data_IF_469170821033
#
_entry.id   IF_469170821033
#
_cell.length_a   1.000
_cell.length_b   1.000
_cell.length_c   1.000
_cell.angle_alpha   90.00
_cell.angle_beta   90.00
_cell.angle_gamma   90.00
#
_symmetry.space_group_name_H-M   'P 1'
#
loop_
_entity.id
_entity.type
_entity.pdbx_description
1 polymer ?
#
# COMPACT_ATOMS: atom_id res chain seq x y z
N UNK A 1 29.95 24.96 30.76
CA UNK A 1 29.79 26.40 30.53
C UNK A 1 30.67 26.59 29.33
N UNK A 2 30.05 26.10 27.95
CA UNK A 2 30.87 26.59 26.85
C UNK A 2 30.70 28.36 26.19
N UNK A 3 31.75 28.62 25.98
CA UNK A 3 31.68 30.07 25.15
C UNK A 3 30.95 29.88 24.17
N UNK A 4 30.72 30.59 23.53
CA UNK A 4 29.79 31.10 22.61
C UNK A 4 30.66 31.30 21.25
N UNK A 5 30.69 30.19 20.06
CA UNK A 5 32.30 30.02 19.18
C UNK A 5 31.78 31.04 17.72
N UNK A 6 30.77 31.24 17.36
CA UNK A 6 30.31 32.46 16.64
C UNK A 6 30.17 33.91 17.03
N UNK A 7 31.41 34.84 16.99
CA UNK A 7 31.33 36.08 17.84
C UNK A 7 31.78 36.46 16.26
N UNK A 8 31.14 37.18 15.75
CA UNK A 8 31.19 38.32 14.62
C UNK A 8 32.11 39.27 15.01
N UNK A 9 33.33 39.52 13.64
CA UNK A 9 34.37 40.40 14.32
C UNK A 9 33.64 41.41 13.28
N UNK A 10 33.39 42.87 14.23
CA UNK A 10 32.49 43.75 13.97
C UNK A 10 33.72 44.73 13.20
N UNK A 11 35.07 44.64 13.51
CA UNK A 11 36.41 45.11 12.57
C UNK A 11 36.11 44.83 11.28
N UNK A 12 35.82 43.25 10.77
CA UNK A 12 36.03 42.50 9.53
C UNK A 12 34.88 43.22 8.81
N UNK A 13 33.58 42.60 9.71
CA UNK A 13 32.31 43.06 9.44
C UNK A 13 31.88 44.62 8.25
N UNK A 14 32.99 45.30 8.82
CA UNK A 14 32.56 46.74 8.98
C UNK A 14 33.82 47.54 7.30
N UNK A 15 35.18 46.32 7.79
CA UNK A 15 35.63 46.82 6.76
C UNK A 15 35.53 46.16 5.31
N UNK A 16 34.33 44.81 5.45
CA UNK A 16 34.34 43.91 4.58
C UNK A 16 33.08 44.96 3.44
N UNK A 17 32.40 45.97 4.41
CA UNK A 17 31.47 46.63 3.52
C UNK A 17 32.00 48.42 3.41
N UNK A 18 33.13 48.46 3.05
CA UNK A 18 33.68 49.35 2.70
C UNK A 18 34.31 50.75 3.51
N UNK A 19 34.26 50.32 5.08
CA UNK A 19 34.91 50.96 6.02
C UNK A 19 36.47 51.26 6.05
N UNK A 20 36.92 52.69 6.18
CA UNK A 20 38.09 52.91 6.47
C UNK A 20 38.75 52.16 7.35
N UNK A 21 39.91 51.40 7.36
CA UNK A 21 40.15 49.99 8.58
C UNK A 21 40.62 51.67 9.70
N UNK A 22 41.04 52.60 9.90
CA UNK A 22 41.44 53.88 10.49
C UNK A 22 40.25 54.26 11.40
N UNK A 23 39.30 54.42 10.56
CA UNK A 23 38.09 54.85 10.90
C UNK A 23 37.17 53.76 11.31
N UNK A 24 37.33 52.74 11.36
CA UNK A 24 36.64 51.56 12.57
C UNK A 24 37.31 50.91 13.38
N UNK A 25 38.68 51.29 13.16
CA UNK A 25 39.37 51.28 14.47
C UNK A 25 39.27 52.70 15.47
N UNK A 26 39.03 53.87 15.33
CA UNK A 26 38.52 54.91 16.14
C UNK A 26 37.40 54.48 16.70
N UNK A 27 36.50 53.87 15.69
CA UNK A 27 35.11 54.00 16.45
C UNK A 27 34.84 53.20 17.34
N UNK A 28 35.20 51.65 17.34
CA UNK A 28 35.73 50.87 17.90
C UNK A 28 35.98 50.71 19.63
N UNK A 29 36.71 51.84 19.14
CA UNK A 29 37.79 52.41 20.30
C UNK A 29 36.28 53.26 21.06
N UNK A 30 35.62 53.76 20.58
CA UNK A 30 34.38 55.07 20.96
C UNK A 30 33.57 53.99 21.37
N UNK A 31 33.02 53.10 20.47
CA UNK A 31 31.84 51.93 21.22
C UNK A 31 31.99 51.24 22.68
N UNK A 32 33.60 51.38 22.96
CA UNK A 32 33.87 50.29 23.84
C UNK A 32 34.03 51.11 25.03
N UNK A 33 34.36 52.78 24.58
CA UNK A 33 34.05 53.88 26.15
C UNK A 33 33.05 53.92 26.55
N UNK A 34 32.12 54.32 25.38
CA UNK A 34 30.84 54.45 25.57
C UNK A 34 29.73 53.51 26.12
N UNK A 35 29.69 52.07 26.18
CA UNK A 35 29.54 51.27 26.69
C UNK A 35 28.53 50.45 25.35
N UNK A 36 28.19 50.86 24.05
CA UNK A 36 27.54 50.31 23.05
C UNK A 36 27.76 49.36 22.56
N UNK A 37 29.18 48.68 22.75
CA UNK A 37 29.83 47.61 22.05
C UNK A 37 29.39 46.30 21.84
N UNK A 38 28.65 45.88 23.18
CA UNK A 38 27.79 44.55 23.93
C UNK A 38 26.46 44.72 23.16
N UNK A 39 26.14 46.16 23.09
CA UNK A 39 24.67 46.13 22.38
C UNK A 39 24.86 46.38 20.66
N UNK A 40 26.10 46.54 20.02
CA UNK A 40 26.33 46.26 18.73
C UNK A 40 26.47 44.71 18.61
N UNK A 41 27.01 44.11 19.09
CA UNK A 41 27.45 42.65 18.97
C UNK A 41 26.46 41.77 19.44
N UNK A 42 25.35 42.40 19.90
CA UNK A 42 23.93 41.38 20.29
C UNK A 42 23.12 41.64 18.98
N UNK A 43 23.12 42.97 18.61
CA UNK A 43 22.19 43.20 17.67
C UNK A 43 22.43 42.54 16.21
N UNK A 44 24.47 42.59 16.29
CA UNK A 44 24.25 41.74 14.59
C UNK A 44 24.27 40.12 15.12
N UNK A 45 24.49 39.33 16.06
CA UNK A 45 24.37 38.06 16.36
C UNK A 45 22.98 38.15 16.40
N UNK A 46 22.18 38.39 16.75
CA UNK A 46 20.51 38.42 16.67
C UNK A 46 19.90 38.58 15.53
N UNK A 47 20.74 39.53 14.24
CA UNK A 47 20.34 39.32 13.14
C UNK A 47 20.54 38.47 12.43
N UNK A 48 21.90 37.83 12.60
CA UNK A 48 22.58 36.67 11.46
C UNK A 48 21.75 35.39 12.49
N UNK A 49 21.23 35.13 13.60
CA UNK A 49 20.36 33.71 13.83
C UNK A 49 19.24 34.11 13.42
N UNK A 50 18.28 35.37 13.34
CA UNK A 50 17.35 35.15 12.45
C UNK A 50 17.26 35.04 11.24
N UNK A 51 18.42 35.52 10.63
CA UNK A 51 19.18 35.34 8.84
C UNK A 51 18.90 33.69 9.09
N UNK A 52 20.02 32.99 9.70
CA UNK A 52 20.51 31.35 9.14
C UNK A 52 18.89 30.61 9.79
N UNK A 53 18.09 30.61 10.89
CA UNK A 53 16.94 30.55 11.38
C UNK A 53 15.70 30.58 9.91
N UNK A 54 15.79 31.42 9.29
CA UNK A 54 15.17 32.25 8.52
C UNK A 54 15.10 31.08 6.96
N UNK A 55 16.62 30.53 6.90
CA UNK A 55 16.90 29.94 5.56
C UNK A 55 16.31 28.77 6.21
N UNK A 56 16.58 27.95 7.19
CA UNK A 56 16.10 26.64 7.30
C UNK A 56 14.52 27.02 7.49
N UNK A 57 13.78 28.08 8.03
CA UNK A 57 12.35 27.95 7.59
C UNK A 57 11.71 27.65 6.18
N UNK A 58 12.69 28.32 5.63
CA UNK A 58 12.44 28.25 3.97
C UNK A 58 12.64 26.93 3.02
N UNK A 59 13.16 26.29 3.78
CA UNK A 59 13.05 24.42 3.67
C UNK A 59 11.70 23.68 3.76
N UNK A 60 11.33 24.42 5.14
CA UNK A 60 10.03 23.83 5.40
C UNK A 60 8.88 24.07 4.27
N UNK A 61 8.68 25.25 4.08
CA UNK A 61 7.50 26.11 3.59
C UNK A 61 8.55 27.65 3.47
N UNK A 62 8.16 27.48 1.71
CA UNK A 62 9.03 29.41 1.18
C UNK A 62 7.69 30.24 1.46
N UNK A 63 6.94 29.95 1.62
CA UNK A 63 5.66 30.90 1.61
C UNK A 63 5.43 31.52 3.43
N UNK A 64 6.14 31.17 3.87
CA UNK A 64 6.33 31.67 5.50
C UNK A 64 6.74 33.23 5.53
N UNK A 65 7.13 33.53 4.52
CA UNK A 65 8.29 35.04 4.62
C UNK A 65 7.43 36.07 3.71
N UNK A 66 6.07 35.80 3.05
CA UNK A 66 5.49 36.15 2.12
C UNK A 66 6.40 36.82 0.96
N UNK A 67 6.24 38.48 0.74
CA UNK A 67 7.44 39.13 -0.42
C UNK A 67 8.31 39.50 -0.10
N UNK A 68 8.52 39.97 0.89
CA UNK A 68 9.73 41.16 1.39
C UNK A 68 10.00 40.29 2.79
N UNK A 69 11.15 39.63 2.87
CA UNK A 69 12.10 39.29 3.84
C UNK A 69 12.56 39.88 4.83
N UNK A 70 11.81 39.61 6.22
CA UNK A 70 11.87 40.15 7.28
C UNK A 70 13.48 40.63 7.86
N UNK A 71 14.30 39.28 7.57
CA UNK A 71 15.41 39.16 8.21
C UNK A 71 16.55 39.98 7.29
N UNK A 72 16.38 40.06 5.72
CA UNK A 72 16.99 41.15 5.05
C UNK A 72 16.60 42.35 5.29
N UNK A 73 15.15 42.56 5.18
CA UNK A 73 14.61 44.29 5.58
C UNK A 73 15.84 45.04 7.24
N UNK A 74 16.13 43.70 8.67
CA UNK A 74 16.40 44.45 9.16
C UNK A 74 17.82 44.28 9.06
N UNK A 75 18.12 43.51 8.52
CA UNK A 75 19.82 43.56 8.31
C UNK A 75 20.64 45.10 8.15
N UNK A 76 19.71 44.97 6.93
CA UNK A 76 19.94 46.01 5.66
C UNK A 76 19.60 47.82 6.74
N UNK A 77 18.22 47.70 8.01
CA UNK A 77 18.70 49.29 9.11
C UNK A 77 19.56 48.55 9.91
N UNK A 78 20.13 47.56 10.36
CA UNK A 78 21.27 47.54 11.07
C UNK A 78 22.80 47.65 10.42
N UNK A 79 22.71 47.88 9.40
CA UNK A 79 23.92 48.05 8.43
C UNK A 79 24.10 49.80 7.52
N UNK A 80 22.69 50.22 8.00
CA UNK A 80 22.65 51.59 7.85
C UNK A 80 23.04 51.90 9.50
N UNK A 81 22.17 52.01 10.25
CA UNK A 81 22.41 52.26 11.32
C UNK A 81 24.01 52.43 11.91
N UNK A 82 24.87 51.27 11.54
CA UNK A 82 26.54 50.92 11.37
C UNK A 82 26.89 52.05 11.08
N UNK A 83 26.70 52.10 9.45
CA UNK A 83 27.56 53.02 8.86
C UNK A 83 27.18 54.31 9.13
N UNK A 84 25.88 55.17 9.28
CA UNK A 84 25.82 56.19 9.51
C UNK A 84 26.33 56.51 11.45
N UNK A 85 27.26 55.68 11.82
CA UNK A 85 27.00 56.06 13.30
C UNK A 85 28.86 55.39 13.23
N UNK A 86 29.29 55.32 12.02
CA UNK A 86 30.98 54.97 11.35
C UNK A 86 31.57 56.56 10.86
N UNK A 87 30.35 57.57 10.17
CA UNK A 87 30.36 58.38 9.35
C UNK A 87 29.86 59.46 10.17
N UNK A 88 29.10 59.35 10.94
CA UNK A 88 29.07 60.66 11.77
C UNK A 88 30.46 61.15 12.93
N UNK A 89 31.05 62.37 11.90
CA UNK A 89 31.71 63.07 12.88
C UNK A 89 32.30 63.64 14.09
N UNK A 90 30.84 63.83 14.48
CA UNK A 90 30.42 64.49 15.83
C UNK A 90 30.74 63.28 17.33
N UNK A 91 30.44 62.36 16.73
CA UNK A 91 30.36 61.08 17.38
C UNK A 91 32.10 60.32 17.37
N UNK A 92 32.54 60.59 16.34
CA UNK A 92 33.83 59.98 16.51
C UNK A 92 34.97 60.82 16.06
N UNK A 93 34.85 62.48 16.82
CA UNK A 93 35.63 62.93 16.78
C UNK A 93 36.66 62.63 18.06
N UNK A 94 37.84 63.21 17.89
CA UNK A 94 39.22 62.86 18.88
C UNK A 94 39.31 63.06 20.04
N UNK A 95 37.77 63.71 20.60
CA UNK A 95 37.82 64.44 22.15
C UNK A 95 36.73 63.92 23.18
N UNK A 96 36.59 64.01 24.52
CA UNK A 96 37.41 64.39 25.44
C UNK A 96 38.02 63.62 26.40
N UNK A 97 38.75 64.16 27.47
CA UNK A 97 38.42 63.51 28.78
C UNK A 97 37.20 63.36 29.74
N UNK A 98 36.19 64.04 29.27
CA UNK A 98 34.84 63.58 29.99
C UNK A 98 33.70 63.21 28.52
N UNK A 99 34.25 62.62 27.86
CA UNK A 99 33.68 61.87 26.15
C UNK A 99 31.74 62.33 26.46
N UNK A 100 31.45 60.64 27.77
CA UNK A 100 29.98 60.82 28.07
C UNK A 100 29.57 61.48 28.61
N UNK A 101 30.02 63.01 29.18
CA UNK A 101 29.31 64.52 29.18
C UNK A 101 28.61 64.92 27.96
N UNK A 102 30.13 65.16 27.23
CA UNK A 102 29.22 66.00 26.10
C UNK A 102 28.44 65.38 24.97
N UNK A 103 28.77 64.03 24.76
CA UNK A 103 27.71 63.21 23.78
C UNK A 103 26.75 62.54 24.54
N UNK A 104 26.47 62.26 25.67
CA UNK A 104 25.55 62.04 26.34
C UNK A 104 24.31 61.42 25.34
N UNK A 105 23.59 62.31 24.89
CA UNK A 105 22.21 62.55 24.30
C UNK A 105 22.54 61.68 22.61
N UNK A 106 23.58 62.13 22.36
CA UNK A 106 23.87 61.09 20.96
C UNK A 106 24.11 59.63 21.24
N UNK A 107 24.53 59.28 22.98
CA UNK A 107 24.95 57.85 22.56
C UNK A 107 23.67 57.68 23.33
N UNK A 108 22.93 58.03 24.19
CA UNK A 108 21.46 57.82 24.66
C UNK A 108 20.55 57.09 23.51
N UNK A 109 20.49 58.30 22.22
CA UNK A 109 19.90 57.73 21.00
C UNK A 109 20.37 57.08 20.40
N UNK A 110 21.43 56.45 20.03
CA UNK A 110 22.31 55.47 19.38
C UNK A 110 21.76 53.99 20.14
N UNK A 111 21.95 54.13 21.48
CA UNK A 111 21.75 53.07 22.69
C UNK A 111 19.96 52.75 22.39
N UNK A 112 19.18 53.81 22.47
CA UNK A 112 17.72 53.67 22.00
C UNK A 112 17.29 52.90 20.42
N UNK A 113 18.34 53.66 19.51
CA UNK A 113 18.20 52.98 18.41
C UNK A 113 18.45 51.26 18.17
N UNK A 114 19.61 50.82 18.92
CA UNK A 114 20.09 49.40 18.80
C UNK A 114 18.76 48.90 19.39
N UNK A 115 18.61 49.12 21.37
CA UNK A 115 17.33 48.25 21.78
C UNK A 115 15.93 48.48 20.79
N UNK A 116 15.67 49.36 20.08
CA UNK A 116 14.29 49.18 19.18
C UNK A 116 14.53 48.15 18.40
N UNK A 117 15.72 48.41 17.68
CA UNK A 117 16.25 47.33 16.22
C UNK A 117 16.53 45.75 16.91
N UNK A 118 16.92 45.62 18.14
CA UNK A 118 16.94 44.15 18.43
C UNK A 118 15.36 43.74 19.32
N UNK A 119 15.00 44.66 19.60
CA UNK A 119 13.34 44.31 19.74
C UNK A 119 12.43 43.79 17.94
N UNK A 120 12.85 44.78 16.95
CA UNK A 120 11.93 44.38 16.18
C UNK A 120 12.81 43.19 15.51
N UNK A 121 14.18 42.82 15.34
CA UNK A 121 14.64 41.55 15.19
C UNK A 121 13.98 40.16 16.08
N UNK A 122 13.69 40.34 17.07
CA UNK A 122 13.26 39.33 18.05
C UNK A 122 11.64 39.62 18.01
N UNK A 123 11.04 40.49 17.57
CA UNK A 123 9.38 40.27 17.33
C UNK A 123 9.59 39.63 16.05
N UNK A 124 10.39 39.80 14.77
CA UNK A 124 10.50 38.76 14.02
C UNK A 124 10.74 37.53 14.22
N UNK A 125 11.83 37.27 14.69
CA UNK A 125 12.25 36.27 14.84
C UNK A 125 10.73 34.82 15.76
N UNK A 126 10.05 35.46 16.70
CA UNK A 126 8.86 35.24 16.98
C UNK A 126 7.71 34.75 16.25
N UNK A 127 7.24 35.79 15.21
CA UNK A 127 6.18 35.88 14.01
C UNK A 127 6.96 34.57 13.38
N UNK A 128 8.38 34.60 12.75
CA UNK A 128 9.09 33.37 11.78
C UNK A 128 8.88 32.02 12.39
N UNK A 129 9.26 32.15 14.12
CA UNK A 129 9.04 30.58 14.73
C UNK A 129 7.46 30.32 14.80
N UNK A 130 6.78 31.38 14.94
CA UNK A 130 5.08 31.10 15.28
C UNK A 130 4.80 30.59 13.99
N UNK A 131 4.86 30.79 12.98
CA UNK A 131 4.28 30.67 11.10
C UNK A 131 5.46 29.03 11.03
N UNK A 132 6.56 29.15 10.79
CA UNK A 132 7.03 27.85 10.59
C UNK A 132 6.41 26.75 11.92
N UNK A 133 6.27 26.78 13.09
CA UNK A 133 5.33 25.96 13.59
C UNK A 133 3.90 25.36 13.34
N UNK A 134 2.97 26.56 13.10
CA UNK A 134 2.23 26.42 12.04
C UNK A 134 2.49 25.05 10.67
N UNK A 135 3.28 25.38 10.01
CA UNK A 135 3.35 24.86 8.97
C UNK A 135 3.83 23.60 9.09
N UNK A 136 4.98 23.57 10.10
CA UNK A 136 5.60 22.03 10.92
C UNK A 136 4.41 21.34 11.38
N UNK A 137 3.44 21.69 11.73
CA UNK A 137 2.11 20.76 12.30
C UNK A 137 1.59 20.55 11.22
N UNK A 138 1.51 21.33 10.22
CA UNK A 138 0.57 20.96 8.93
C UNK A 138 1.23 19.70 8.27
N UNK A 139 2.07 20.22 8.01
CA UNK A 139 2.84 18.83 7.30
C UNK A 139 3.09 17.84 8.16
N UNK A 140 3.10 17.76 9.67
CA UNK A 140 3.35 16.59 10.14
C UNK A 140 1.64 15.99 10.66
N UNK A 141 0.55 16.44 10.60
CA UNK A 141 -0.59 16.55 10.29
C UNK A 141 -0.66 15.90 8.60
N UNK A 142 -0.36 16.01 7.99
CA UNK A 142 -0.31 15.41 6.80
C UNK A 142 0.19 13.71 6.89
N UNK A 143 1.37 13.62 7.35
CA UNK A 143 2.17 12.57 7.25
C UNK A 143 1.36 11.69 8.35
N UNK A 144 1.03 11.77 9.47
CA UNK A 144 -0.10 11.34 10.51
C UNK A 144 -0.90 10.87 9.96
N UNK A 145 -1.91 11.51 8.90
CA UNK A 145 -2.90 11.20 8.38
C UNK A 145 -2.22 10.17 7.29
N UNK A 146 -1.80 9.94 6.47
CA UNK A 146 -0.82 9.01 5.58
C UNK A 146 -0.59 7.60 6.69
N UNK A 147 -0.13 7.87 7.78
CA UNK A 147 0.28 6.87 9.08
C UNK A 147 -0.86 5.87 9.43
N UNK A 148 -2.17 6.96 9.45
CA UNK A 148 -3.73 6.33 10.20
C UNK A 148 -4.21 5.65 9.01
N UNK A 149 -4.16 6.17 7.64
CA UNK A 149 -4.93 5.34 6.49
C UNK A 149 -4.09 4.40 6.04
N UNK A 150 -2.90 4.13 6.32
CA UNK A 150 -2.05 2.83 5.45
C UNK A 150 -2.71 1.63 7.07
N UNK A 151 -2.36 2.25 8.20
CA UNK A 151 -3.23 1.21 9.57
C UNK A 151 -4.52 0.60 9.36
N UNK A 152 -5.07 1.59 8.65
CA UNK A 152 -6.54 1.43 8.63
C UNK A 152 -6.76 0.38 7.47
N UNK A 153 -6.06 0.43 6.69
CA UNK A 153 -5.99 -0.71 5.20
C UNK A 153 -5.61 -1.95 5.80
N UNK A 154 -4.24 -1.97 6.41
CA UNK A 154 -4.01 -3.41 7.13
C UNK A 154 -4.90 -3.84 7.98
N UNK A 155 -5.80 -3.19 8.98
CA UNK A 155 -6.49 -3.23 9.51
C UNK A 155 -7.93 -4.44 8.38
N UNK A 156 -8.58 -3.79 7.55
CA UNK A 156 -9.43 -4.31 6.57
C UNK A 156 -8.80 -4.78 6.38
N UNK A 157 -7.74 -5.65 5.71
CA UNK A 157 -6.87 -6.84 5.11
C UNK A 157 -6.96 -7.80 6.08
N UNK A 158 -6.22 -7.19 7.03
CA UNK A 158 -6.12 -8.73 8.16
C UNK A 158 -5.02 -8.58 8.21
N UNK A 159 -3.91 -7.56 7.93
CA UNK A 159 -2.31 -7.77 7.96
C UNK A 159 -1.89 -7.54 9.01
N UNK A 160 -1.14 -8.15 9.69
CA UNK A 160 -0.42 -8.49 10.72
C UNK A 160 1.44 -8.41 10.01
N UNK A 161 1.91 -7.96 9.61
CA UNK A 161 3.33 -7.87 9.11
C UNK A 161 3.92 -6.97 10.48
N UNK A 162 4.28 -7.55 11.59
CA UNK A 162 5.03 -7.08 12.59
C UNK A 162 6.06 -5.73 12.72
N UNK A 163 6.90 -5.98 11.33
CA UNK A 163 7.92 -5.23 11.58
C UNK A 163 7.12 -3.86 11.13
N UNK A 164 6.83 -4.10 9.92
CA UNK A 164 6.23 -2.89 9.02
C UNK A 164 4.98 -2.14 9.79
N UNK A 165 4.11 -3.01 10.76
CA UNK A 165 3.04 -2.54 11.23
C UNK A 165 3.48 -1.40 12.44
N UNK A 166 4.40 -1.89 13.50
CA UNK A 166 5.14 -1.52 14.65
C UNK A 166 6.32 -0.56 13.78
N UNK A 167 6.67 -0.42 13.02
CA UNK A 167 7.93 0.93 12.40
C UNK A 167 6.17 1.95 12.25
N UNK A 168 4.83 2.14 11.61
CA UNK A 168 3.87 2.78 11.28
C UNK A 168 3.45 3.55 12.86
N UNK A 169 3.15 2.50 13.85
CA UNK A 169 2.63 3.09 14.79
C UNK A 169 3.57 3.79 15.50
N UNK A 170 5.39 3.41 15.33
CA UNK A 170 6.48 4.27 15.72
C UNK A 170 6.36 5.63 15.49
N UNK A 171 6.19 6.16 14.33
CA UNK A 171 5.83 7.18 13.45
C UNK A 171 5.23 7.85 13.81
N UNK A 172 3.76 7.51 13.88
CA UNK A 172 2.22 8.10 14.05
C UNK A 172 2.35 8.79 15.33
N UNK A 173 3.12 8.06 16.36
CA UNK A 173 3.30 8.11 17.85
C UNK A 173 4.28 9.39 17.84
N UNK A 174 5.43 9.23 17.40
CA UNK A 174 6.70 10.05 16.89
C UNK A 174 5.53 11.55 16.64
N UNK A 175 4.81 11.69 15.55
CA UNK A 175 4.34 12.50 14.87
C UNK A 175 3.17 13.40 15.59
N UNK A 176 2.48 12.69 16.24
CA UNK A 176 1.48 13.06 17.18
C UNK A 176 2.47 13.67 18.22
N UNK A 177 2.87 13.88 18.89
CA UNK A 177 3.81 14.28 19.84
C UNK A 177 4.22 15.63 19.20
N UNK A 178 4.76 15.65 18.04
CA UNK A 178 4.88 16.89 17.33
C UNK A 178 3.58 17.96 17.46
N UNK A 179 2.17 17.49 17.03
CA UNK A 179 1.38 17.95 17.00
C UNK A 179 1.03 18.99 18.25
N UNK A 180 1.14 17.70 19.18
CA UNK A 180 0.82 18.11 20.62
C UNK A 180 1.45 19.15 21.19
N UNK A 181 2.74 19.52 20.84
CA UNK A 181 4.35 19.79 21.61
C UNK A 181 3.83 20.83 21.66
N UNK A 182 4.68 21.71 22.51
CA UNK A 182 5.00 23.12 22.41
C UNK A 182 6.21 22.82 21.20
N UNK A 183 6.43 23.95 20.85
CA UNK A 183 7.52 24.34 19.90
C UNK A 183 8.10 25.58 20.20
N UNK A 184 9.56 25.43 19.93
CA UNK A 184 10.11 26.30 20.46
C UNK A 184 11.28 26.70 19.15
N UNK A 185 12.03 28.01 18.97
CA UNK A 185 12.91 27.92 17.84
C UNK A 185 13.86 27.17 17.68
N UNK A 186 14.54 26.77 19.01
CA UNK A 186 15.45 25.51 18.86
C UNK A 186 15.02 23.64 18.51
N UNK A 187 13.55 23.53 18.70
CA UNK A 187 13.16 22.24 18.43
C UNK A 187 12.79 22.87 16.90
N UNK A 188 12.47 23.86 16.16
CA UNK A 188 11.63 23.95 15.16
C UNK A 188 13.07 23.37 14.14
N UNK A 189 14.31 23.93 14.38
CA UNK A 189 15.94 23.94 13.88
C UNK A 189 15.60 22.05 13.02
N UNK A 190 16.02 21.74 14.25
CA UNK A 190 15.84 20.15 14.77
C UNK A 190 14.68 19.15 14.06
N UNK A 191 13.40 19.79 14.11
CA UNK A 191 12.59 18.39 13.20
C UNK A 191 12.13 19.45 11.81
N UNK A 192 12.87 20.53 11.48
CA UNK A 192 13.28 21.12 9.99
C UNK A 192 14.10 20.29 9.16
N UNK A 193 15.43 19.64 9.71
CA UNK A 193 16.30 19.08 9.26
C UNK A 193 16.22 17.90 9.21
N UNK A 194 15.48 17.22 10.01
CA UNK A 194 15.33 15.60 10.25
C UNK A 194 13.82 15.20 9.41
N UNK A 195 12.96 15.91 9.44
CA UNK A 195 11.89 16.04 8.24
C UNK A 195 11.72 15.36 6.95
N UNK A 196 12.62 15.83 6.10
CA UNK A 196 12.63 14.90 5.02
C UNK A 196 13.47 13.34 4.80
N UNK A 197 14.36 13.27 5.83
CA UNK A 197 14.59 11.85 5.83
C UNK A 197 13.01 11.05 6.89
N UNK A 198 11.86 11.66 7.45
CA UNK A 198 11.07 10.77 7.97
C UNK A 198 9.88 10.92 6.85
N UNK A 199 9.75 11.89 6.05
CA UNK A 199 9.10 11.97 4.53
C UNK A 199 9.93 10.98 3.71
N UNK A 200 11.13 10.70 3.26
CA UNK A 200 11.54 9.63 2.40
C UNK A 200 11.24 8.29 3.22
N UNK A 201 11.36 8.08 4.61
CA UNK A 201 11.00 6.66 4.96
C UNK A 201 9.56 6.29 5.42
N UNK A 202 8.65 7.52 4.82
CA UNK A 202 7.13 7.28 4.90
C UNK A 202 7.00 6.90 3.40
N UNK A 203 7.61 7.64 2.63
CA UNK A 203 7.61 7.31 1.44
C UNK A 203 7.59 5.71 1.60
N UNK A 204 9.11 5.31 1.45
CA UNK A 204 9.54 3.43 1.59
C UNK A 204 8.37 2.99 2.01
N UNK A 205 7.78 2.91 3.40
CA UNK A 205 6.80 2.22 4.21
C UNK A 205 5.64 2.36 3.00
N UNK A 206 4.86 3.46 2.53
CA UNK A 206 4.13 3.05 1.76
C UNK A 206 4.36 2.66 0.86
N UNK A 207 4.82 2.30 0.03
CA UNK A 207 5.32 1.76 -1.17
C UNK A 207 5.18 0.31 -0.77
N UNK A 208 6.17 -0.54 0.33
CA UNK A 208 6.04 -1.59 0.95
C UNK A 208 4.68 -2.02 1.12
N UNK A 209 3.86 -0.86 1.88
CA UNK A 209 2.14 -1.73 2.11
C UNK A 209 1.71 -1.44 0.90
N UNK A 210 2.05 -0.82 -0.24
CA UNK A 210 0.94 -0.92 -1.40
C UNK A 210 1.00 -2.17 -1.90
N UNK A 211 2.57 -2.65 -2.29
CA UNK A 211 2.75 -4.19 -2.73
C UNK A 211 2.21 -5.58 -1.59
N UNK A 212 2.49 -5.13 -0.20
CA UNK A 212 1.55 -6.07 0.06
C UNK A 212 -0.04 -5.82 0.20
N UNK A 213 -0.79 -4.89 -0.18
CA UNK A 213 -2.03 -4.69 -0.24
C UNK A 213 -2.24 -5.49 -1.30
N UNK A 214 -1.74 -5.15 -2.61
CA UNK A 214 -2.00 -5.43 -3.95
C UNK A 214 -1.94 -7.01 -3.89
N UNK A 215 -0.76 -7.83 -2.98
CA UNK A 215 -0.46 -9.03 -3.33
C UNK A 215 -1.37 -10.13 -2.32
N UNK A 216 -2.01 -9.30 -0.87
CA UNK A 216 -3.28 -9.70 -0.42
C UNK A 216 -4.47 -10.08 -0.95
N UNK A 217 -4.62 -8.55 -1.92
CA UNK A 217 -6.02 -8.61 -2.47
C UNK A 217 -6.35 -9.75 -3.90
N UNK A 218 -4.63 -9.69 -5.02
CA UNK A 218 -4.13 -11.07 -5.37
C UNK A 218 -4.67 -12.39 -4.65
N UNK A 219 -4.34 -12.86 -3.67
CA UNK A 219 -4.52 -14.15 -3.00
C UNK A 219 -6.12 -14.11 -2.24
N UNK A 220 -6.66 -13.32 -2.08
CA UNK A 220 -7.96 -13.55 -2.18
C UNK A 220 -9.21 -13.58 -3.61
N UNK A 221 -8.63 -13.18 -4.27
CA UNK A 221 -9.22 -13.15 -5.88
C UNK A 221 -8.94 -14.50 -6.30
N UNK A 222 -7.60 -15.54 -6.30
CA UNK A 222 -7.81 -16.61 -6.46
C UNK A 222 -8.24 -17.44 -5.67
N UNK A 223 -8.28 -17.26 -4.14
CA UNK A 223 -8.95 -18.27 -3.17
C UNK A 223 -10.74 -17.84 -3.82
N UNK A 224 -10.71 -16.82 -4.32
CA UNK A 224 -12.38 -16.49 -4.59
C UNK A 224 -12.56 -17.88 -5.98
N UNK A 225 -11.45 -17.89 -6.55
CA UNK A 225 -11.77 -18.88 -8.39
C UNK A 225 -11.86 -20.26 -7.55
N UNK A 226 -11.12 -20.44 -6.37
CA UNK A 226 -10.69 -22.00 -6.31
C UNK A 226 -12.00 -21.98 -5.57
N UNK A 227 -12.53 -21.32 -4.78
CA UNK A 227 -14.42 -21.69 -3.96
C UNK A 227 -15.28 -22.01 -5.16
N UNK A 228 -15.10 -21.52 -6.32
CA UNK A 228 -16.19 -21.25 -7.11
C UNK A 228 -16.18 -22.45 -8.20
N UNK A 229 -14.73 -23.09 -8.18
CA UNK A 229 -14.06 -24.63 -8.40
C UNK A 229 -14.70 -25.70 -7.58
N UNK A 230 -14.72 -25.40 -6.32
CA UNK A 230 -15.20 -26.46 -5.48
C UNK A 230 -16.90 -26.86 -5.55
N UNK A 231 -17.60 -25.27 -5.77
CA UNK A 231 -18.48 -25.47 -5.55
C UNK A 231 -19.46 -26.00 -6.83
N UNK A 232 -17.93 -26.04 -8.53
CA UNK A 232 -18.25 -26.50 -9.60
C UNK A 232 -18.30 -28.16 -9.26
N UNK A 233 -17.54 -28.49 -8.33
CA UNK A 233 -17.20 -29.90 -8.38
C UNK A 233 -18.49 -30.51 -7.40
N UNK A 234 -18.84 -29.97 -6.49
CA UNK A 234 -19.92 -30.18 -5.51
C UNK A 234 -21.32 -30.57 -6.57
N UNK A 235 -21.39 -29.67 -7.51
CA UNK A 235 -22.95 -30.03 -8.42
C UNK A 235 -22.77 -31.22 -9.09
N UNK A 236 -21.42 -31.18 -9.65
CA UNK A 236 -20.86 -32.61 -10.23
C UNK A 236 -21.08 -34.19 -9.59
N UNK A 237 -20.30 -34.01 -8.50
CA UNK A 237 -20.88 -34.90 -7.47
C UNK A 237 -22.41 -35.17 -6.85
N UNK A 238 -22.69 -34.17 -7.01
CA UNK A 238 -25.14 -34.48 -6.54
C UNK A 238 -24.71 -34.40 -7.84
N UNK A 239 -24.48 -34.57 -8.92
CA UNK A 239 -25.60 -34.89 -10.52
C UNK A 239 -25.37 -36.61 -10.74
N UNK A 240 -24.03 -36.72 -9.84
CA UNK A 240 -23.15 -38.48 -9.95
C UNK A 240 -24.17 -39.03 -8.82
N UNK A 241 -24.50 -38.93 -7.34
CA UNK A 241 -25.19 -39.14 -7.11
C UNK A 241 -26.66 -39.24 -6.81
N UNK A 242 -26.76 -38.83 -8.18
CA UNK A 242 -28.74 -38.80 -8.37
C UNK A 242 -28.73 -39.86 -9.45
N UNK A 243 -27.76 -39.69 -10.36
CA UNK A 243 -27.64 -40.56 -11.52
C UNK A 243 -27.05 -41.92 -10.86
N UNK A 244 -26.86 -42.37 -9.42
CA UNK A 244 -26.75 -43.84 -9.11
C UNK A 244 -24.87 -43.93 -9.10
N UNK A 245 -24.20 -43.44 -9.24
CA UNK A 245 -22.84 -43.16 -9.43
C UNK A 245 -21.82 -42.87 -8.06
N UNK A 246 -20.79 -43.00 -7.46
CA UNK A 246 -20.01 -42.19 -6.54
C UNK A 246 -18.78 -42.13 -6.85
N UNK A 247 -18.82 -41.03 -6.84
CA UNK A 247 -17.09 -40.12 -7.46
C UNK A 247 -16.47 -40.04 -6.33
N UNK A 248 -15.78 -41.40 -5.50
CA UNK A 248 -15.11 -41.03 -4.52
C UNK A 248 -14.11 -40.27 -4.58
N UNK A 249 -13.36 -39.85 -5.72
CA UNK A 249 -12.34 -39.18 -5.55
C UNK A 249 -13.01 -37.56 -5.66
N UNK A 250 -14.08 -36.87 -5.77
CA UNK A 250 -14.43 -35.80 -5.58
C UNK A 250 -14.94 -35.54 -4.37
N UNK A 251 -15.80 -36.98 -3.50
CA UNK A 251 -15.96 -36.43 -2.22
C UNK A 251 -14.41 -36.41 -1.37
N UNK A 252 -13.44 -36.66 -1.91
CA UNK A 252 -12.29 -36.98 -1.40
C UNK A 252 -11.80 -35.38 -1.20
N UNK A 253 -12.07 -34.94 -2.52
CA UNK A 253 -11.38 -33.13 -2.50
C UNK A 253 -12.46 -32.73 -2.32
N UNK A 254 -13.89 -32.96 -2.06
CA UNK A 254 -14.16 -31.77 -1.55
C UNK A 254 -14.07 -31.84 0.06
N UNK A 255 -14.12 -32.95 0.76
CA UNK A 255 -13.70 -32.93 2.14
C UNK A 255 -12.60 -31.97 2.48
N UNK A 256 -11.19 -32.15 1.69
CA UNK A 256 -10.10 -31.15 1.88
C UNK A 256 -10.56 -29.80 1.82
N UNK A 257 -11.48 -29.33 0.52
CA UNK A 257 -11.90 -28.24 0.33
C UNK A 257 -11.08 -26.92 1.94
N UNK A 258 -11.83 -26.89 2.85
CA UNK A 258 -11.33 -26.15 3.69
C UNK A 258 -10.06 -26.02 4.75
N UNK A 259 -9.88 -26.94 4.76
CA UNK A 259 -8.18 -27.32 5.07
C UNK A 259 -7.30 -27.18 3.71
N UNK A 260 -7.51 -27.40 2.68
CA UNK A 260 -6.37 -26.28 1.93
C UNK A 260 -6.21 -25.40 1.68
N UNK A 261 -7.74 -24.67 1.58
CA UNK A 261 -7.70 -23.08 1.41
C UNK A 261 -7.11 -22.17 2.83
N UNK A 262 -7.47 -23.33 4.11
CA UNK A 262 -6.58 -22.51 5.20
C UNK A 262 -4.88 -22.76 5.26
N UNK A 263 -4.72 -23.78 4.34
CA UNK A 263 -3.46 -24.00 4.32
C UNK A 263 -2.50 -23.08 3.71
N UNK A 264 -3.38 -22.43 2.43
CA UNK A 264 -2.49 -21.61 1.61
C UNK A 264 -2.85 -20.15 2.25
N UNK A 265 -3.91 -19.75 3.12
CA UNK A 265 -3.93 -18.77 4.16
C UNK A 265 -2.67 -18.34 5.02
N UNK A 266 -2.21 -19.89 5.64
CA UNK A 266 -1.69 -19.53 6.74
C UNK A 266 0.08 -19.90 6.33
N UNK A 267 0.29 -19.46 5.63
CA UNK A 267 1.59 -19.22 4.90
C UNK A 267 1.77 -17.75 5.45
N UNK A 268 0.57 -16.86 4.81
CA UNK A 268 0.79 -15.58 5.06
C UNK A 268 0.34 -15.13 6.31
N UNK A 269 0.11 -15.26 7.51
CA UNK A 269 -0.04 -15.27 8.83
C UNK A 269 0.68 -14.68 9.71
N UNK A 270 2.05 -14.57 9.23
CA UNK A 270 2.86 -13.71 10.21
C UNK A 270 4.48 -13.38 9.30
N UNK A 271 3.89 -12.85 8.24
CA UNK A 271 5.39 -13.05 7.46
C UNK A 271 5.15 -11.77 6.17
N UNK A 272 6.13 -11.41 5.55
CA UNK A 272 5.91 -10.31 4.36
C UNK A 272 6.11 -10.18 3.42
N UNK A 273 5.84 -9.48 2.28
CA UNK A 273 5.61 -9.50 0.72
C UNK A 273 5.74 -11.08 0.44
N UNK A 274 6.88 -11.89 0.61
CA UNK A 274 7.50 -12.70 0.33
C UNK A 274 6.26 -14.04 0.32
N UNK A 275 6.05 -14.16 1.43
CA UNK A 275 5.01 -15.28 1.78
C UNK A 275 3.70 -15.26 0.78
N UNK A 276 3.38 -14.50 0.20
CA UNK A 276 2.32 -14.09 0.05
C UNK A 276 2.64 -14.45 -1.74
N UNK A 277 3.81 -14.47 -2.04
CA UNK A 277 4.39 -14.90 -3.63
C UNK A 277 4.22 -16.64 -3.40
N UNK A 278 4.63 -17.10 -2.13
CA UNK A 278 3.85 -18.64 -2.07
C UNK A 278 2.87 -18.86 -1.78
N UNK A 279 2.10 -18.27 -1.27
CA UNK A 279 0.79 -18.37 -1.23
C UNK A 279 -0.17 -18.43 -2.18
N UNK A 280 0.26 -17.14 -3.31
CA UNK A 280 -0.32 -17.06 -4.81
C UNK A 280 0.16 -18.00 -5.40
N UNK A 281 1.40 -18.52 -5.31
CA UNK A 281 1.89 -19.45 -6.37
C UNK A 281 0.89 -20.80 -6.01
N UNK A 282 1.14 -21.38 -4.40
CA UNK A 282 0.29 -22.83 -4.66
C UNK A 282 -1.47 -22.27 -4.50
N UNK A 283 -2.15 -21.45 -4.60
CA UNK A 283 -3.53 -20.82 -5.12
C UNK A 283 -3.37 -21.19 -6.86
N UNK A 284 -2.76 -20.77 -7.60
CA UNK A 284 -2.74 -20.85 -8.97
C UNK A 284 -2.59 -22.48 -9.27
N UNK A 285 -1.73 -23.19 -8.19
CA UNK A 285 -1.27 -24.72 -8.39
C UNK A 285 -2.51 -25.44 -8.52
N UNK A 286 -3.22 -25.11 -7.05
CA UNK A 286 -4.72 -25.85 -6.92
C UNK A 286 -5.94 -24.91 -7.75
N UNK A 287 -5.94 -24.46 -8.23
CA UNK A 287 -7.02 -23.88 -8.52
C UNK A 287 -6.55 -24.29 -10.41
N UNK A 288 -5.81 -24.60 -10.73
CA UNK A 288 -5.26 -25.29 -12.16
C UNK A 288 -5.27 -26.89 -11.56
N UNK A 289 -5.15 -27.04 -10.75
CA UNK A 289 -5.66 -28.83 -10.35
C UNK A 289 -7.12 -29.10 -10.86
N UNK A 290 -7.72 -28.15 -9.64
CA UNK A 290 -9.14 -28.27 -10.02
C UNK A 290 -9.82 -28.07 -10.95
N UNK A 291 -9.41 -27.16 -11.89
CA UNK A 291 -9.75 -26.97 -13.44
C UNK A 291 -9.44 -28.49 -14.08
N UNK A 292 -8.32 -28.98 -13.83
CA UNK A 292 -8.17 -30.16 -14.96
C UNK A 292 -9.03 -31.38 -14.06
N UNK A 293 -9.67 -31.40 -12.90
CA UNK A 293 -10.53 -32.11 -12.36
C UNK A 293 -11.79 -31.82 -12.71
N UNK A 294 -12.23 -30.99 -12.86
CA UNK A 294 -13.56 -30.42 -13.91
C UNK A 294 -13.76 -30.73 -15.21
N UNK A 295 -12.79 -30.45 -15.52
CA UNK A 295 -12.53 -31.19 -17.35
C UNK A 295 -12.83 -32.27 -17.68
N UNK A 296 -12.18 -33.23 -16.33
CA UNK A 296 -12.41 -34.33 -16.48
C UNK A 296 -13.92 -35.26 -15.89
N UNK A 297 -14.35 -34.17 -14.80
CA UNK A 297 -15.55 -34.64 -14.55
C UNK A 297 -17.07 -34.03 -15.67
N UNK A 298 -16.62 -32.91 -16.09
CA UNK A 298 -17.51 -32.82 -17.46
C UNK A 298 -17.80 -34.24 -18.41
N UNK A 299 -16.70 -34.32 -18.92
CA UNK A 299 -16.74 -35.97 -19.93
C UNK A 299 -17.33 -36.80 -18.84
N UNK A 300 -17.09 -36.99 -17.79
CA UNK A 300 -17.75 -38.08 -16.82
C UNK A 300 -19.25 -37.31 -16.43
N UNK A 301 -19.90 -36.15 -16.37
CA UNK A 301 -21.59 -36.02 -16.78
C UNK A 301 -21.91 -36.35 -17.57
N UNK A 302 -21.66 -36.04 -19.09
CA UNK A 302 -21.63 -36.47 -20.17
C UNK A 302 -22.16 -38.32 -20.25
N UNK A 303 -21.00 -38.97 -19.71
CA UNK A 303 -21.14 -40.45 -19.94
C UNK A 303 -22.56 -40.76 -18.76
N UNK A 304 -22.95 -40.21 -17.96
CA UNK A 304 -23.72 -40.05 -17.05
C UNK A 304 -25.08 -40.04 -17.31
N UNK A 305 -25.12 -39.09 -17.97
CA UNK A 305 -26.62 -38.72 -19.12
C UNK A 305 -26.72 -39.44 -20.19
N UNK A 306 -25.31 -39.81 -21.04
CA UNK A 306 -25.65 -40.90 -22.18
C UNK A 306 -25.85 -42.01 -21.41
N UNK A 307 -25.34 -42.74 -20.24
CA UNK A 307 -25.83 -43.67 -19.25
C UNK A 307 -27.69 -43.69 -18.83
N UNK A 308 -28.15 -42.64 -18.57
CA UNK A 308 -29.50 -42.50 -18.45
C UNK A 308 -30.01 -42.92 -19.25
N UNK A 309 -30.00 -42.45 -20.28
CA UNK A 309 -30.56 -42.33 -22.16
C UNK A 309 -30.50 -43.95 -22.47
N UNK A 310 -29.07 -44.59 -22.06
CA UNK A 310 -29.19 -45.71 -22.31
C UNK A 310 -30.18 -47.17 -21.55
N UNK A 311 -30.58 -46.53 -20.26
CA UNK A 311 -31.04 -47.51 -19.48
C UNK A 311 -32.62 -47.21 -19.68
N UNK A 312 -32.99 -45.82 -20.01
CA UNK A 312 -34.43 -45.82 -20.38
C UNK A 312 -34.65 -46.56 -21.97
N UNK A 313 -33.63 -46.25 -22.70
CA UNK A 313 -33.61 -47.05 -24.17
C UNK A 313 -34.08 -48.35 -24.33
N UNK A 314 -33.07 -49.13 -23.30
CA UNK A 314 -33.03 -50.68 -22.99
C UNK A 314 -34.28 -50.73 -22.55
N UNK A 315 -34.88 -50.35 -21.73
CA UNK A 315 -35.86 -50.69 -21.11
C UNK A 315 -37.12 -50.63 -22.30
N UNK A 316 -37.14 -49.40 -22.98
CA UNK A 316 -38.26 -49.80 -23.96
C UNK A 316 -37.74 -50.61 -24.45
N UNK A 317 -36.48 -50.90 -25.22
CA UNK A 317 -36.87 -52.51 -25.92
C UNK A 317 -37.06 -53.61 -25.61
N UNK A 318 -36.49 -54.09 -24.08
CA UNK A 318 -37.32 -55.07 -23.12
C UNK A 318 -38.60 -55.67 -23.27
N UNK A 319 -39.27 -54.79 -23.13
CA UNK A 319 -40.65 -54.88 -22.80
C UNK A 319 -41.20 -55.18 -24.65
N UNK A 320 -40.88 -55.36 -25.33
CA UNK A 320 -41.04 -55.50 -26.69
C UNK A 320 -40.34 -56.45 -27.47
N UNK A 321 -39.26 -57.15 -27.49
CA UNK A 321 -38.42 -57.79 -27.52
C UNK A 321 -38.64 -59.23 -27.87
N UNK A 322 -39.72 -59.73 -26.63
CA UNK A 322 -40.04 -60.93 -26.58
C UNK A 322 -41.16 -61.29 -27.54
N UNK A 323 -41.96 -60.13 -28.08
CA UNK A 323 -42.94 -60.40 -28.93
C UNK A 323 -42.66 -60.28 -30.56
N UNK A 324 -41.75 -59.21 -30.83
CA UNK A 324 -40.88 -59.44 -31.82
C UNK A 324 -40.09 -60.96 -32.74
N UNK A 325 -39.39 -61.09 -31.32
CA UNK A 325 -38.58 -62.58 -31.74
C UNK A 325 -39.92 -63.69 -31.90
N UNK A 326 -41.30 -63.40 -31.18
CA UNK A 326 -42.26 -64.81 -31.61
C UNK A 326 -42.80 -64.29 -33.01
N UNK A 327 -43.11 -62.95 -33.50
CA UNK A 327 -43.03 -62.71 -34.81
C UNK A 327 -42.29 -63.00 -35.76
N UNK A 328 -40.71 -63.11 -35.64
CA UNK A 328 -40.51 -63.64 -36.29
C UNK A 328 -39.79 -64.98 -36.68
N UNK A 329 -40.22 -65.53 -35.53
CA UNK A 329 -39.58 -66.84 -35.19
C UNK A 329 -37.94 -67.42 -34.69
N UNK A 330 -37.46 -66.77 -34.44
CA UNK A 330 -35.98 -66.75 -33.85
C UNK A 330 -35.75 -65.69 -32.66
N UNK A 331 -34.70 -66.25 -31.42
CA UNK A 331 -34.36 -65.65 -30.24
C UNK A 331 -33.71 -64.28 -30.32
N UNK A 332 -32.91 -63.70 -31.93
CA UNK A 332 -32.15 -63.18 -32.08
C UNK A 332 -32.32 -62.07 -31.36
N UNK A 333 -33.66 -61.28 -31.46
CA UNK A 333 -33.18 -59.78 -30.73
C UNK A 333 -33.32 -59.79 -29.01
N UNK A 334 -33.94 -60.76 -28.55
CA UNK A 334 -33.36 -61.68 -27.05
C UNK A 334 -31.85 -61.49 -26.78
N UNK A 335 -31.37 -62.20 -27.30
CA UNK A 335 -29.58 -62.66 -27.60
C UNK A 335 -29.40 -61.05 -27.79
N UNK A 336 -29.26 -60.53 -28.36
CA UNK A 336 -28.88 -59.10 -28.87
C UNK A 336 -29.14 -58.05 -27.87
N UNK A 337 -30.27 -57.87 -27.10
CA UNK A 337 -30.50 -57.34 -26.02
C UNK A 337 -29.57 -57.44 -24.53
N UNK A 338 -29.47 -58.96 -24.38
CA UNK A 338 -28.91 -59.47 -23.38
C UNK A 338 -27.38 -59.42 -23.10
N UNK A 339 -26.53 -59.18 -24.79
CA UNK A 339 -25.24 -58.78 -25.11
C UNK A 339 -25.20 -57.44 -24.96
N UNK A 340 -26.13 -56.46 -25.16
CA UNK A 340 -26.11 -54.75 -24.72
C UNK A 340 -26.54 -54.37 -23.26
N UNK A 341 -26.88 -55.88 -22.52
CA UNK A 341 -27.03 -55.59 -21.17
C UNK A 341 -25.45 -55.96 -20.76
N UNK A 342 -25.18 -56.64 -21.08
CA UNK A 342 -23.55 -56.91 -20.67
C UNK A 342 -22.89 -56.29 -21.31
N UNK A 343 -22.02 -55.75 -22.25
CA UNK A 343 -21.84 -54.18 -22.58
C UNK A 343 -22.32 -53.03 -21.55
N UNK A 344 -23.30 -52.51 -21.24
CA UNK A 344 -24.08 -51.82 -20.83
C UNK A 344 -23.10 -52.06 -18.61
N UNK A 345 -23.46 -53.01 -18.94
CA UNK A 345 -22.60 -53.28 -17.36
C UNK A 345 -21.53 -53.27 -17.07
N UNK A 346 -20.51 -53.55 -18.42
CA UNK A 346 -18.89 -53.15 -18.35
C UNK A 346 -18.54 -51.75 -18.39
N UNK A 347 -19.62 -50.42 -18.73
CA UNK A 347 -19.63 -49.04 -18.87
C UNK A 347 -19.91 -48.68 -17.36
N UNK A 348 -20.21 -50.04 -16.15
CA UNK A 348 -20.46 -48.68 -15.10
C UNK A 348 -19.48 -48.85 -14.15
N UNK A 349 -17.88 -49.22 -14.99
CA UNK A 349 -16.67 -49.31 -13.87
C UNK A 349 -16.00 -47.80 -13.74
N UNK A 350 -16.60 -46.25 -14.14
CA UNK A 350 -16.69 -45.22 -14.21
C UNK A 350 -15.91 -44.85 -13.12
N UNK A 351 -16.61 -45.34 -11.53
CA UNK A 351 -16.73 -45.09 -10.47
C UNK A 351 -14.77 -45.35 -10.05
N UNK A 352 -14.47 -46.25 -10.84
CA UNK A 352 -12.98 -46.36 -10.97
C UNK A 352 -12.01 -45.28 -11.72
N UNK A 353 -12.51 -44.68 -12.41
CA UNK A 353 -11.39 -44.33 -13.71
C UNK A 353 -10.85 -43.12 -13.92
N UNK A 354 -9.88 -42.63 -13.47
CA UNK A 354 -8.94 -41.72 -13.47
C UNK A 354 -8.65 -40.70 -14.73
N UNK A 355 -8.02 -41.91 -15.62
CA UNK A 355 -7.44 -41.23 -16.94
C UNK A 355 -8.61 -40.80 -17.74
N UNK A 356 -8.20 -40.27 -18.79
CA UNK A 356 -8.94 -39.42 -19.85
C UNK A 356 -9.47 -40.01 -21.22
N UNK A 357 -8.42 -40.92 -21.47
CA UNK A 357 -8.38 -41.98 -22.50
C UNK A 357 -8.84 -43.11 -22.39
N UNK A 358 -9.13 -43.74 -21.18
CA UNK A 358 -9.83 -44.41 -20.35
C UNK A 358 -11.13 -43.92 -20.84
N UNK A 359 -11.77 -42.98 -19.96
CA UNK A 359 -12.83 -42.44 -20.41
C UNK A 359 -13.57 -41.88 -21.59
N UNK A 360 -12.80 -41.29 -22.83
CA UNK A 360 -12.97 -41.15 -23.75
C UNK A 360 -13.52 -42.41 -24.51
N UNK A 361 -12.41 -44.01 -24.01
CA UNK A 361 -12.77 -44.91 -24.79
C UNK A 361 -14.26 -45.37 -24.06
N UNK A 362 -14.74 -45.21 -23.11
CA UNK A 362 -16.02 -45.66 -22.70
C UNK A 362 -17.05 -44.54 -23.42
N UNK A 363 -16.75 -43.22 -23.62
CA UNK A 363 -17.28 -42.77 -24.19
C UNK A 363 -18.16 -43.13 -25.52
N UNK A 364 -17.29 -43.74 -26.36
CA UNK A 364 -17.07 -44.62 -27.65
C UNK A 364 -18.30 -45.82 -27.78
N UNK A 365 -18.02 -46.11 -26.25
CA UNK A 365 -18.64 -47.62 -26.50
C UNK A 365 -20.24 -47.58 -25.79
N UNK A 366 -20.25 -46.49 -25.19
CA UNK A 366 -21.12 -46.03 -24.20
C UNK A 366 -22.44 -45.63 -25.57
N UNK A 367 -21.97 -44.79 -26.97
CA UNK A 367 -22.29 -44.13 -28.30
C UNK A 367 -22.73 -44.67 -29.14
N UNK A 368 -21.53 -46.39 -29.29
CA UNK A 368 -22.44 -47.06 -29.85
C UNK A 368 -23.16 -47.95 -29.73
N UNK A 369 -23.64 -48.26 -28.58
CA UNK A 369 -24.35 -48.88 -27.46
C UNK A 369 -26.02 -48.41 -27.86
N UNK A 370 -26.09 -47.05 -27.47
CA UNK A 370 -27.13 -46.02 -27.75
C UNK A 370 -27.52 -46.13 -29.02
N UNK A 371 -26.55 -46.11 -29.85
CA UNK A 371 -27.09 -46.13 -31.47
C UNK A 371 -27.70 -47.23 -31.90
N UNK A 372 -27.14 -48.89 -31.41
CA UNK A 372 -27.60 -50.29 -31.60
C UNK A 372 -28.88 -49.84 -31.11
N UNK A 373 -28.92 -49.37 -29.68
CA UNK A 373 -30.57 -49.53 -28.67
C UNK A 373 -31.65 -48.16 -29.75
N UNK A 374 -31.12 -47.34 -30.06
CA UNK A 374 -32.11 -46.72 -30.71
C UNK A 374 -32.41 -47.39 -31.91
N UNK A 375 -31.59 -47.98 -33.03
CA UNK A 375 -31.98 -48.70 -33.88
C UNK A 375 -33.15 -49.68 -33.76
N UNK A 376 -32.58 -50.52 -32.75
CA UNK A 376 -33.84 -51.80 -32.26
C UNK A 376 -35.27 -51.04 -31.70
N UNK A 377 -35.43 -49.78 -31.24
CA UNK A 377 -36.19 -49.53 -30.95
C UNK A 377 -36.73 -48.88 -32.33
N UNK A 378 -36.56 -48.10 -33.37
CA UNK A 378 -37.18 -47.49 -34.51
C UNK A 378 -37.46 -49.19 -35.39
N UNK A 379 -36.73 -49.81 -35.06
CA UNK A 379 -37.13 -51.20 -35.98
C UNK A 379 -38.59 -51.63 -34.87
N UNK A 380 -38.43 -51.88 -33.99
CA UNK A 380 -40.12 -52.30 -33.09
C UNK A 380 -41.03 -51.35 -33.24
N UNK A 381 -40.95 -49.94 -33.48
CA UNK A 381 -41.78 -49.07 -34.29
C UNK A 381 -41.95 -49.34 -35.68
N UNK A 382 -41.15 -49.84 -36.37
CA UNK A 382 -41.51 -50.33 -37.68
C UNK A 382 -42.73 -51.43 -38.20
N UNK A 383 -42.02 -52.31 -37.18
CA UNK A 383 -42.89 -53.72 -37.41
C UNK A 383 -44.04 -53.29 -36.37
N UNK A 384 -44.05 -52.26 -35.95
CA UNK A 384 -45.49 -52.39 -34.90
C UNK A 384 -46.33 -51.87 -36.27
N UNK A 385 -46.02 -50.57 -36.99
CA UNK A 385 -46.95 -49.96 -38.22
C UNK A 385 -47.36 -51.02 -39.34
N UNK A 386 -46.55 -52.01 -39.35
CA UNK A 386 -46.46 -53.56 -40.22
C UNK A 386 -47.67 -54.27 -40.11
N UNK A 387 -47.76 -54.44 -38.35
CA UNK A 387 -48.60 -55.15 -38.15
C UNK A 387 -50.32 -54.51 -38.23
N UNK A 388 -50.18 -53.27 -38.37
CA UNK A 388 -51.75 -52.66 -38.56
C UNK A 388 -52.37 -52.64 -40.18
N UNK A 389 -51.26 -52.69 -41.23
CA UNK A 389 -51.83 -53.45 -42.45
C UNK A 389 -52.51 -54.43 -42.32
N UNK A 390 -53.70 -54.30 -42.78
CA UNK A 390 -54.60 -55.76 -42.83
C UNK A 390 -54.05 -56.99 -44.02
#
# INVERSE_FOLDING_TARGET
MSEPQDRIDLFEYLVERGHDEKRVESFLKNLKKDGLLELVEKALSACDNLKKFAQTVKQLDPTVFGSEDPASRLELMLQHLLSSMVEDEYYNKKILFNRKMFLRSTIEQYEQRFVKLIEEINNAMQEVSQAAAEALKAKTKNMMEKCSSLLDKMDRLGLEPIGLRDELIRIEKGLKSVISGEITPETLTFYIENLPRLTSRLDELEADCIILFQKKEELEENLGKIKQRFEELEKVSEKASQAGLKLSFIEEYLSWKDVLISRIRDKCKKAGPECYDEAISSAKELEKELSQLLAQSESISSLLEKRIELFEALKEVEEEVPKLDSLIGTSYLSNTVESLKKDLSSVSGIESILESAELDSLVQKAESVLKEIKLLVELSKAIKELEKIP
#
